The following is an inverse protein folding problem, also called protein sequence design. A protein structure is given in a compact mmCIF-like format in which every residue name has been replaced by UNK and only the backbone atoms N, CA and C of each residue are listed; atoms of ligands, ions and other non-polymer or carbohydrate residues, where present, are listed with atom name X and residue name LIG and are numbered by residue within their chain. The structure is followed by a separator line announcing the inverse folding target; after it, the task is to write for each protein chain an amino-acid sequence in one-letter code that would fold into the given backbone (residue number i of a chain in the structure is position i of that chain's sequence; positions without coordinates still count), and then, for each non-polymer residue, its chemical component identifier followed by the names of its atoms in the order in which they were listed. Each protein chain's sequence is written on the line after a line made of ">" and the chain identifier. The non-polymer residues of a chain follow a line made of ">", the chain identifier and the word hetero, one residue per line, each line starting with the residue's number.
data_IF_941652078025
#
_entry.id   IF_941652078025
#
_cell.length_a   1.000
_cell.length_b   1.000
_cell.length_c   1.000
_cell.angle_alpha   90.00
_cell.angle_beta   90.00
_cell.angle_gamma   90.00
#
_symmetry.space_group_name_H-M   'P 1'
#
loop_
_entity.id
_entity.type
_entity.pdbx_description
1 polymer ?
#
# COMPACT_ATOMS: atom_id res chain seq x y z
N UNK A 1 -6.76 -27.81 -6.64
CA UNK A 1 -6.66 -29.27 -6.12
C UNK A 1 -7.64 -29.15 -4.55
N UNK A 2 -7.20 -28.10 -3.71
CA UNK A 2 -8.19 -27.86 -2.85
C UNK A 2 -9.61 -28.05 -2.83
N UNK A 3 -9.92 -27.36 -4.04
CA UNK A 3 -11.63 -26.91 -4.31
C UNK A 3 -11.78 -28.27 -4.58
N UNK A 4 -10.95 -29.03 -5.33
CA UNK A 4 -11.66 -30.56 -5.51
C UNK A 4 -12.02 -31.76 -4.72
N UNK A 5 -10.86 -31.60 -3.19
CA UNK A 5 -11.24 -31.49 -1.86
C UNK A 5 -12.43 -31.62 -1.40
N UNK A 6 -12.62 -30.45 -1.56
CA UNK A 6 -13.25 -29.72 -0.47
C UNK A 6 -15.34 -30.34 -1.52
N UNK A 7 -15.29 -30.03 -2.41
CA UNK A 7 -16.14 -30.50 -3.37
C UNK A 7 -17.29 -29.76 -3.17
N UNK A 8 -18.28 -29.89 -2.47
CA UNK A 8 -19.83 -28.60 -1.69
C UNK A 8 -19.21 -28.56 -0.69
N UNK A 9 -18.45 -29.10 0.13
CA UNK A 9 -18.36 -28.56 1.58
C UNK A 9 -17.36 -27.64 1.69
N UNK A 10 -17.93 -26.64 3.10
CA UNK A 10 -17.26 -24.95 3.13
C UNK A 10 -16.23 -25.30 4.30
N UNK A 11 -15.33 -24.80 4.45
CA UNK A 11 -13.94 -24.85 6.09
C UNK A 11 -14.59 -23.99 6.40
N UNK A 12 -14.72 -24.19 8.15
CA UNK A 12 -15.84 -23.10 9.13
C UNK A 12 -14.72 -22.15 9.17
N UNK A 13 -15.28 -21.05 9.36
CA UNK A 13 -14.54 -19.49 9.82
C UNK A 13 -15.50 -19.49 11.13
N UNK A 14 -14.24 -18.24 11.93
CA UNK A 14 -15.45 -17.60 13.17
C UNK A 14 -15.32 -16.24 12.97
N UNK A 15 -16.27 -15.97 13.66
CA UNK A 15 -16.38 -14.45 14.08
C UNK A 15 -16.70 -14.07 15.65
N UNK A 16 -16.65 -13.29 15.89
CA UNK A 16 -16.67 -12.52 17.27
C UNK A 16 -17.74 -13.51 18.39
N UNK A 17 -18.93 -13.93 17.80
CA UNK A 17 -19.86 -14.42 18.65
C UNK A 17 -19.12 -16.07 18.80
N UNK A 18 -18.58 -16.39 17.88
CA UNK A 18 -18.33 -17.88 18.44
C UNK A 18 -17.37 -18.04 19.32
N UNK A 19 -17.71 -19.54 20.04
CA UNK A 19 -16.35 -19.58 21.22
C UNK A 19 -15.30 -20.39 20.40
N UNK A 20 -14.14 -19.56 21.09
CA UNK A 20 -12.84 -19.91 20.64
C UNK A 20 -12.32 -18.92 19.39
N UNK A 21 -12.96 -17.54 19.05
CA UNK A 21 -12.53 -16.72 18.38
C UNK A 21 -11.13 -15.75 18.95
N UNK A 22 -11.57 -15.43 20.08
CA UNK A 22 -10.45 -14.36 21.31
C UNK A 22 -9.28 -15.56 21.43
N UNK A 23 -9.45 -16.67 21.27
CA UNK A 23 -8.21 -17.64 21.19
C UNK A 23 -7.72 -17.72 19.75
N UNK A 24 -8.55 -18.50 18.44
CA UNK A 24 -7.71 -18.09 17.90
C UNK A 24 -7.12 -17.17 17.10
N UNK A 25 -7.48 -15.76 17.93
CA UNK A 25 -7.06 -14.62 17.36
C UNK A 25 -5.78 -14.55 17.94
N UNK A 26 -6.10 -14.52 19.62
CA UNK A 26 -4.72 -14.28 20.16
C UNK A 26 -3.29 -15.22 20.09
N UNK A 27 -3.51 -16.64 19.91
CA UNK A 27 -2.84 -17.47 19.26
C UNK A 27 -1.91 -17.29 17.38
N UNK A 28 -2.78 -17.00 16.57
CA UNK A 28 -2.95 -17.17 15.13
C UNK A 28 -2.50 -16.07 13.95
N UNK A 29 -3.38 -14.90 14.73
CA UNK A 29 -3.49 -13.77 14.31
C UNK A 29 -3.07 -12.34 15.45
N UNK A 30 -1.71 -12.84 15.92
CA UNK A 30 -1.53 -11.91 16.86
C UNK A 30 -0.84 -10.35 16.28
N UNK A 31 -0.64 -10.57 15.14
CA UNK A 31 -0.47 -8.95 14.28
C UNK A 31 -1.19 -8.68 13.80
N UNK A 32 -2.75 -8.55 13.77
CA UNK A 32 -3.55 -7.94 13.65
C UNK A 32 -4.11 -7.83 14.68
N UNK A 33 -4.50 -6.19 14.59
CA UNK A 33 -4.80 -5.67 15.54
C UNK A 33 -6.25 -4.50 15.04
N UNK A 34 -7.10 -4.76 15.64
CA UNK A 34 -8.47 -3.68 15.23
C UNK A 34 -8.58 -2.58 16.37
N UNK A 35 -8.64 -1.41 15.62
CA UNK A 35 -9.16 0.12 16.69
C UNK A 35 -10.61 0.10 16.28
N UNK A 36 -11.22 0.32 17.40
CA UNK A 36 -13.09 0.89 16.91
C UNK A 36 -12.84 2.33 16.49
N UNK A 37 -13.91 3.25 15.69
CA UNK A 37 -13.99 4.17 15.15
C UNK A 37 -13.79 5.47 16.96
N UNK A 38 -14.01 4.62 18.20
CA UNK A 38 -13.53 5.78 19.41
C UNK A 38 -12.38 5.63 19.12
N UNK A 39 -11.46 5.65 18.67
CA UNK A 39 -10.12 5.29 19.23
C UNK A 39 -9.22 6.66 18.22
N UNK A 40 -10.13 7.16 16.91
CA UNK A 40 -9.36 8.12 16.12
C UNK A 40 -10.24 9.54 16.71
N UNK A 41 -9.39 10.85 16.45
CA UNK A 41 -10.27 11.64 17.08
C UNK A 41 -10.98 12.31 16.24
N UNK A 42 -12.42 12.38 16.54
CA UNK A 42 -13.57 13.13 16.01
C UNK A 42 -13.67 14.01 14.94
N UNK A 43 -12.06 14.79 14.93
CA UNK A 43 -12.46 15.63 13.77
C UNK A 43 -11.68 15.41 12.70
N UNK A 44 -10.51 14.72 13.33
CA UNK A 44 -9.97 13.54 12.10
C UNK A 44 -10.82 12.99 11.76
N UNK A 45 -11.56 12.36 12.07
CA UNK A 45 -12.80 11.20 11.44
C UNK A 45 -13.80 11.90 10.47
N UNK A 46 -14.00 13.00 10.68
CA UNK A 46 -15.29 13.90 9.86
C UNK A 46 -14.46 14.42 8.65
N UNK A 47 -13.01 15.19 8.78
CA UNK A 47 -11.88 15.74 8.01
C UNK A 47 -11.96 14.39 7.23
N UNK A 48 -11.69 13.18 7.49
CA UNK A 48 -10.66 11.96 6.59
C UNK A 48 -12.23 11.56 5.60
N UNK A 49 -13.54 11.44 6.16
CA UNK A 49 -14.86 10.73 5.73
C UNK A 49 -15.31 11.95 4.54
N UNK A 50 -15.17 13.56 4.42
CA UNK A 50 -15.04 14.20 3.73
C UNK A 50 -14.28 14.39 2.63
N UNK A 51 -12.86 14.10 2.95
CA UNK A 51 -11.69 14.04 1.83
C UNK A 51 -12.29 13.04 1.15
N UNK A 52 -12.66 11.51 1.89
CA UNK A 52 -12.87 10.61 0.35
C UNK A 52 -14.00 10.61 -0.38
N UNK A 53 -15.19 11.24 0.39
CA UNK A 53 -16.30 11.86 -0.65
C UNK A 53 -16.16 12.94 -1.70
N UNK A 54 -15.29 14.11 -1.03
CA UNK A 54 -14.80 14.72 -2.14
C UNK A 54 -13.81 14.26 -3.39
N UNK A 55 -12.96 13.33 -3.33
CA UNK A 55 -11.98 12.55 -3.85
C UNK A 55 -13.20 12.06 -4.97
N UNK A 56 -14.35 11.22 -4.50
CA UNK A 56 -15.21 10.64 -5.57
C UNK A 56 -15.71 11.62 -6.04
N UNK A 57 -16.12 12.97 -5.88
CA UNK A 57 -17.08 13.93 -6.10
C UNK A 57 -16.25 14.83 -7.19
N UNK A 58 -15.02 14.37 -7.25
CA UNK A 58 -13.87 15.05 -7.91
C UNK A 58 -13.29 13.71 -9.18
N UNK A 59 -13.89 12.58 -9.18
CA UNK A 59 -13.69 11.38 -10.24
C UNK A 59 -12.05 11.03 -10.11
N UNK A 60 -11.28 11.02 -8.70
CA UNK A 60 -10.02 10.54 -8.29
C UNK A 60 -10.21 9.08 -8.55
N UNK A 61 -11.09 8.56 -7.95
CA UNK A 61 -10.88 6.91 -7.90
C UNK A 61 -10.98 6.37 -9.06
N UNK A 62 -10.75 5.48 -9.54
CA UNK A 62 -10.47 4.98 -11.09
C UNK A 62 -10.29 3.19 -11.01
N UNK A 63 -11.53 2.96 -11.76
CA UNK A 63 -10.53 1.23 -11.76
C UNK A 63 -9.32 1.14 -12.68
N UNK A 64 -8.48 0.14 -12.23
CA UNK A 64 -7.35 -0.21 -13.05
C UNK A 64 -7.84 -1.22 -13.81
N UNK A 65 -7.01 -1.18 -15.47
CA UNK A 65 -6.58 -2.23 -16.36
C UNK A 65 -5.62 -3.11 -15.71
N UNK A 66 -5.97 -4.18 -15.05
CA UNK A 66 -4.57 -5.08 -14.62
C UNK A 66 -4.30 -6.62 -15.27
N UNK A 67 -3.31 -7.23 -15.27
CA UNK A 67 -3.40 -8.02 -15.92
C UNK A 67 -3.76 -9.48 -14.86
N UNK A 68 -4.25 -10.25 -14.89
CA UNK A 68 -4.34 -11.46 -14.21
C UNK A 68 -4.43 -12.80 -14.83
N UNK A 69 -3.57 -13.49 -14.79
CA UNK A 69 -3.31 -14.87 -15.46
C UNK A 69 -3.42 -14.44 -17.00
N UNK A 70 -2.82 -13.81 -17.26
CA UNK A 70 -2.28 -13.34 -18.92
C UNK A 70 -3.78 -12.66 -19.92
N UNK A 71 -5.05 -12.18 -18.72
CA UNK A 71 -6.00 -11.59 -19.31
C UNK A 71 -5.90 -9.87 -18.70
N UNK A 72 -6.38 -9.32 -19.17
CA UNK A 72 -6.38 -7.59 -19.21
C UNK A 72 -8.08 -7.34 -18.42
N UNK A 73 -7.93 -7.01 -17.08
CA UNK A 73 -9.56 -7.09 -16.34
C UNK A 73 -9.52 -5.95 -15.64
N UNK A 74 -10.59 -5.13 -15.72
CA UNK A 74 -10.83 -3.87 -14.87
C UNK A 74 -10.78 -4.61 -13.23
N UNK A 75 -10.14 -3.83 -12.42
CA UNK A 75 -10.52 -4.19 -11.03
C UNK A 75 -11.61 -3.60 -10.74
N UNK A 76 -12.60 -4.78 -9.68
CA UNK A 76 -14.05 -4.23 -8.99
C UNK A 76 -14.05 -3.12 -8.29
N UNK A 77 -12.67 -2.51 -7.39
CA UNK A 77 -12.81 -1.39 -6.62
C UNK A 77 -12.16 -0.46 -7.49
N UNK A 78 -12.18 0.93 -7.19
CA UNK A 78 -11.52 1.77 -7.98
C UNK A 78 -10.97 2.72 -7.05
N UNK A 79 -10.03 3.11 -7.63
CA UNK A 79 -8.58 3.27 -6.64
C UNK A 79 -7.81 4.85 -6.68
N UNK A 80 -7.17 5.54 -6.31
CA UNK A 80 -6.31 6.16 -6.29
C UNK A 80 -5.25 6.19 -5.56
N UNK A 81 -3.93 6.56 -5.86
CA UNK A 81 -2.92 6.42 -4.93
C UNK A 81 -2.57 7.58 -4.34
N UNK A 82 -2.32 8.14 -3.25
CA UNK A 82 -1.74 8.96 -2.54
C UNK A 82 -0.39 8.79 -1.69
N UNK A 83 0.66 9.63 -1.84
CA UNK A 83 1.46 9.25 -0.90
C UNK A 83 2.58 10.32 -1.11
N UNK A 84 4.18 9.73 -0.74
CA UNK A 84 5.26 10.97 -0.87
C UNK A 84 5.72 11.51 -2.38
N UNK A 85 5.84 12.72 -2.40
CA UNK A 85 6.40 13.12 -3.99
C UNK A 85 7.11 12.48 -4.29
N UNK A 86 6.51 11.77 -5.89
CA UNK A 86 7.56 11.36 -6.68
C UNK A 86 7.35 9.74 -6.35
N UNK A 87 6.91 9.15 -5.28
CA UNK A 87 6.40 8.22 -5.13
C UNK A 87 5.39 7.12 -5.67
N UNK A 88 5.61 5.98 -6.05
CA UNK A 88 4.87 5.18 -6.68
C UNK A 88 4.79 3.52 -5.80
N UNK A 89 3.79 2.62 -6.55
CA UNK A 89 3.70 1.80 -6.02
C UNK A 89 2.75 0.81 -6.95
N UNK A 90 3.11 -0.64 -6.74
CA UNK A 90 3.56 -1.53 -8.12
C UNK A 90 2.23 -2.82 -7.25
N UNK A 91 1.70 -3.33 -8.51
CA UNK A 91 0.78 -4.28 -7.77
C UNK A 91 -0.06 -4.85 -9.17
N UNK A 92 -0.02 -5.83 -9.24
CA UNK A 92 -0.58 -6.61 -10.71
C UNK A 92 0.30 -6.44 -11.84
N UNK A 93 1.26 -6.46 -12.13
CA UNK A 93 2.13 -5.20 -12.92
C UNK A 93 1.58 -3.95 -13.40
N UNK A 94 1.03 -3.13 -12.61
CA UNK A 94 0.51 -1.79 -12.99
C UNK A 94 1.32 -1.07 -11.78
N UNK A 95 2.18 -0.26 -12.08
CA UNK A 95 2.59 1.22 -11.06
C UNK A 95 1.42 1.92 -10.95
N UNK A 96 1.05 2.32 -10.10
CA UNK A 96 0.40 3.51 -9.89
C UNK A 96 1.32 4.69 -9.16
N UNK A 97 0.80 5.62 -9.65
CA UNK A 97 1.82 7.22 -9.08
C UNK A 97 1.13 7.80 -8.24
N UNK A 98 1.62 8.16 -7.04
CA UNK A 98 1.38 8.70 -5.97
C UNK A 98 0.52 10.34 -6.16
N UNK A 99 -0.54 10.46 -6.11
CA UNK A 99 -1.00 12.16 -5.76
C UNK A 99 -0.33 12.66 -5.00
N UNK A 100 0.84 13.68 -4.62
CA UNK A 100 1.73 13.94 -3.31
C UNK A 100 0.72 14.37 -2.43
N UNK A 101 1.11 13.89 -1.38
CA UNK A 101 0.49 14.59 0.06
C UNK A 101 0.88 15.99 0.21
N UNK A 102 -0.63 16.86 0.89
CA UNK A 102 -0.40 18.20 1.27
C UNK A 102 -0.06 18.62 2.55
N UNK A 103 1.26 19.01 2.92
CA UNK A 103 1.22 19.72 4.12
C UNK A 103 1.61 20.85 3.95
N UNK A 104 1.89 21.49 5.32
CA UNK A 104 1.69 22.98 5.57
C UNK A 104 3.12 23.23 5.03
N UNK A 105 4.05 22.62 4.64
CA UNK A 105 6.07 22.61 3.70
C UNK A 105 5.66 23.02 2.44
N UNK A 106 4.73 22.39 1.86
CA UNK A 106 4.11 21.98 0.15
C UNK A 106 3.31 23.40 -0.24
N UNK A 107 2.68 24.01 1.00
CA UNK A 107 2.04 25.42 0.65
C UNK A 107 2.83 26.88 0.80
N UNK A 108 3.95 26.47 1.35
CA UNK A 108 5.10 27.41 1.91
C UNK A 108 5.73 27.72 0.20
N UNK A 109 6.16 26.41 -0.38
CA UNK A 109 6.93 25.89 -1.30
C UNK A 109 5.62 26.43 -3.31
N UNK A 110 4.50 27.31 -2.46
CA UNK A 110 3.64 27.40 -3.95
C UNK A 110 3.29 26.71 -4.54
N UNK A 111 3.55 25.38 -4.83
CA UNK A 111 3.54 24.13 -5.14
C UNK A 111 2.06 23.51 -5.54
N UNK A 112 0.61 24.16 -6.10
CA UNK A 112 -0.28 24.27 -6.70
C UNK A 112 -0.29 23.03 -7.88
N UNK A 113 -0.29 22.28 -7.53
CA UNK A 113 -0.84 20.94 -7.91
C UNK A 113 -1.97 20.76 -8.62
N UNK A 114 -2.84 21.01 -7.67
CA UNK A 114 -4.45 20.98 -7.54
C UNK A 114 -4.88 21.65 -7.02
N UNK A 115 -6.28 21.83 -6.99
CA UNK A 115 -7.19 22.79 -6.79
C UNK A 115 -7.11 22.16 -4.85
N UNK A 116 -7.87 23.51 -4.69
CA UNK A 116 -7.95 23.85 -2.93
C UNK A 116 -8.77 22.32 -2.11
N UNK A 117 -9.91 22.25 -2.85
CA UNK A 117 -10.61 21.14 -1.99
C UNK A 117 -9.90 19.77 -2.28
N UNK A 118 -9.59 19.34 -3.57
CA UNK A 118 -8.31 18.02 -3.63
C UNK A 118 -7.01 17.91 -2.94
N UNK A 119 -6.51 19.27 -2.33
CA UNK A 119 -5.68 19.62 -1.52
C UNK A 119 -6.05 19.16 -0.12
N UNK A 120 -6.84 19.83 0.97
CA UNK A 120 -7.61 19.89 1.93
C UNK A 120 -7.78 18.05 1.90
N UNK A 121 -8.45 17.40 1.07
CA UNK A 121 -8.79 16.01 1.37
C UNK A 121 -7.45 14.90 0.91
N UNK A 122 -6.04 16.18 0.49
CA UNK A 122 -4.84 15.03 0.65
C UNK A 122 -4.27 15.17 1.76
N UNK A 123 -4.50 16.22 2.36
CA UNK A 123 -4.60 16.67 3.80
C UNK A 123 -4.58 15.99 4.85
N UNK A 124 -5.88 15.85 4.86
CA UNK A 124 -6.59 14.84 5.95
C UNK A 124 -6.06 13.75 5.81
N UNK A 125 -6.07 13.03 4.76
CA UNK A 125 -5.31 11.61 4.75
C UNK A 125 -3.75 11.80 5.14
N UNK A 126 -2.85 12.78 4.73
CA UNK A 126 -1.86 12.57 5.45
C UNK A 126 -1.66 13.01 7.30
N UNK A 127 -2.64 13.77 7.44
CA UNK A 127 -2.78 13.77 9.19
C UNK A 127 -3.68 12.20 9.32
N UNK A 128 -4.26 11.22 8.74
CA UNK A 128 -4.03 9.70 9.28
C UNK A 128 -3.49 9.11 8.26
N UNK A 129 -2.11 9.44 8.46
CA UNK A 129 -1.19 8.78 7.90
C UNK A 129 0.02 8.98 9.17
N UNK A 130 -0.11 10.13 9.74
CA UNK A 130 0.59 10.43 10.86
C UNK A 130 0.34 9.47 11.94
N UNK A 131 -1.29 9.87 12.24
CA UNK A 131 -2.16 9.20 13.01
C UNK A 131 -1.91 7.91 13.38
N UNK A 132 -1.44 7.24 12.40
CA UNK A 132 -1.34 5.46 12.11
C UNK A 132 0.17 5.32 11.93
N UNK A 133 1.38 6.04 11.72
CA UNK A 133 2.75 5.77 11.90
C UNK A 133 2.71 6.06 13.34
N UNK A 134 2.42 6.86 14.25
CA UNK A 134 2.49 7.28 15.22
C UNK A 134 1.34 5.70 16.67
N UNK A 135 0.82 5.54 16.04
CA UNK A 135 -0.24 4.36 16.45
C UNK A 135 0.85 3.04 16.38
N UNK A 136 1.49 2.74 14.80
CA UNK A 136 1.91 1.84 15.37
C UNK A 136 3.63 1.77 15.62
N UNK A 137 4.26 3.01 15.99
CA UNK A 137 5.17 3.13 16.75
C UNK A 137 4.86 2.75 18.30
N UNK A 138 3.82 3.07 18.85
CA UNK A 138 3.67 2.92 20.20
C UNK A 138 3.08 1.19 20.60
N UNK A 139 2.73 0.46 19.30
CA UNK A 139 2.73 -0.95 19.94
C UNK A 139 3.57 -1.67 19.58
N UNK A 140 4.60 -1.36 18.86
CA UNK A 140 6.35 -1.58 18.50
C UNK A 140 7.14 -1.38 20.15
N UNK A 141 7.10 -0.33 20.51
CA UNK A 141 7.48 -0.12 22.22
C UNK A 141 6.52 -1.06 22.98
N UNK A 142 5.01 -0.83 23.05
CA UNK A 142 4.62 -1.91 23.81
C UNK A 142 5.15 -3.60 23.72
N UNK A 143 5.76 -4.19 22.45
CA UNK A 143 5.59 -5.75 22.69
C UNK A 143 7.45 -5.87 23.04
N UNK A 144 8.14 -4.62 22.53
CA UNK A 144 9.65 -4.36 23.40
C UNK A 144 9.99 -4.61 24.60
N UNK A 145 9.16 -3.49 25.54
CA UNK A 145 8.74 -3.68 26.85
C UNK A 145 8.17 -5.40 27.57
N UNK A 146 7.39 -5.54 26.59
CA UNK A 146 6.57 -7.02 27.30
C UNK A 146 7.37 -7.74 26.84
N UNK A 147 8.60 -7.60 25.56
CA UNK A 147 9.75 -8.61 25.67
C UNK A 147 11.10 -8.98 26.48
N UNK A 148 11.30 -7.67 26.90
CA UNK A 148 11.87 -7.10 28.09
C UNK A 148 11.33 -7.57 29.24
N UNK A 149 10.75 -7.90 29.48
CA UNK A 149 10.00 -7.92 30.46
C UNK A 149 9.68 -9.87 31.03
N UNK A 150 9.23 -10.12 29.99
CA UNK A 150 9.72 -11.39 30.03
C UNK A 150 11.02 -12.25 29.79
N UNK A 151 12.03 -11.54 29.51
CA UNK A 151 13.35 -11.71 29.56
C UNK A 151 14.20 -11.95 31.03
N UNK A 152 13.52 -10.65 31.39
CA UNK A 152 14.10 -11.04 33.08
C UNK A 152 13.73 -12.06 34.23
N UNK A 153 12.26 -12.96 33.42
CA UNK A 153 11.74 -13.96 34.63
C UNK A 153 12.20 -15.36 33.84
N UNK A 154 13.62 -15.65 32.73
CA UNK A 154 14.12 -16.58 33.03
C UNK A 154 15.53 -17.07 33.26
N UNK A 155 16.34 -15.67 33.54
CA UNK A 155 17.45 -15.42 34.32
C UNK A 155 17.98 -15.77 36.36
N UNK A 156 17.28 -16.83 36.76
CA UNK A 156 17.85 -16.93 37.52
C UNK A 156 17.79 -18.19 37.83
N UNK A 157 18.96 -19.12 37.66
CA UNK A 157 19.56 -19.82 37.97
C UNK A 157 20.94 -20.24 37.07
N UNK A 158 21.85 -20.03 37.41
CA UNK A 158 23.25 -20.59 37.37
C UNK A 158 24.14 -20.23 37.91
N UNK A 159 24.94 -20.83 38.57
CA UNK A 159 26.45 -20.29 39.58
C UNK A 159 27.35 -19.43 39.10
N UNK A 160 28.57 -19.13 39.36
CA UNK A 160 29.02 -18.71 39.83
C UNK A 160 30.44 -19.51 38.98
N UNK A 161 30.82 -18.34 38.62
CA UNK A 161 32.60 -19.00 37.95
C UNK A 161 33.41 -17.08 37.22
N UNK A 162 34.30 -16.94 38.04
CA UNK A 162 35.37 -15.95 37.75
C UNK A 162 36.19 -16.54 36.81
N UNK A 163 36.35 -16.06 35.28
CA UNK A 163 37.61 -16.15 34.68
C UNK A 163 37.81 -14.83 33.80
N UNK A 164 39.30 -14.03 33.98
CA UNK A 164 39.27 -13.13 32.98
C UNK A 164 39.41 -13.66 31.59
N UNK A 165 39.47 -13.33 30.61
CA UNK A 165 40.69 -12.57 29.63
C UNK A 165 40.19 -11.90 28.31
N UNK A 166 40.69 -10.82 27.85
CA UNK A 166 40.88 -10.35 26.59
C UNK A 166 40.45 -10.03 25.66
N UNK A 167 39.99 -8.90 24.69
CA UNK A 167 40.57 -8.20 23.45
C UNK A 167 39.87 -8.90 22.65
N UNK A 168 39.22 -8.13 21.85
CA UNK A 168 39.22 -8.03 20.55
C UNK A 168 38.37 -6.68 20.16
N UNK A 169 39.36 -6.24 19.92
CA UNK A 169 38.67 -4.33 18.60
C UNK A 169 38.51 -4.99 17.20
N UNK A 170 37.12 -5.17 17.23
CA UNK A 170 36.97 -4.95 15.51
C UNK A 170 35.61 -4.47 14.96
N UNK A 171 35.79 -3.33 14.08
CA UNK A 171 34.94 -2.86 12.97
C UNK A 171 33.69 -2.00 13.76
N UNK A 172 34.54 -0.75 13.98
CA UNK A 172 33.56 0.47 13.63
C UNK A 172 33.03 0.63 12.23
N UNK A 173 32.22 0.35 11.38
CA UNK A 173 31.88 1.32 10.27
C UNK A 173 30.27 0.80 9.44
N UNK A 174 29.30 1.90 10.48
CA UNK A 174 28.25 1.65 9.34
C UNK A 174 27.88 3.33 9.76
N UNK A 175 27.75 4.52 8.80
CA UNK A 175 27.58 5.01 8.21
C UNK A 175 26.01 5.69 8.55
N UNK A 176 26.63 6.76 9.47
CA UNK A 176 24.87 7.16 10.09
C UNK A 176 24.13 8.01 9.18
N UNK A 177 23.21 7.64 8.19
CA UNK A 177 22.37 8.27 7.80
C UNK A 177 21.49 7.50 7.76
N UNK A 178 19.62 7.56 7.86
CA UNK A 178 18.64 7.52 7.49
C UNK A 178 17.87 6.18 8.20
N UNK A 179 17.97 5.96 9.62
CA UNK A 179 16.81 4.82 10.47
C UNK A 179 15.84 5.52 10.74
N UNK A 180 15.61 6.60 10.60
CA UNK A 180 14.13 7.29 10.91
C UNK A 180 13.02 7.61 9.63
N UNK A 181 13.70 7.76 8.42
CA UNK A 181 12.58 7.63 6.97
C UNK A 181 12.57 6.68 6.94
N UNK A 182 12.75 5.01 7.21
CA UNK A 182 12.44 4.09 7.06
C UNK A 182 11.48 3.27 7.59
N UNK A 183 11.03 4.25 8.60
CA UNK A 183 9.77 3.59 9.30
C UNK A 183 8.08 4.01 9.63
N UNK A 184 8.41 4.81 8.19
CA UNK A 184 6.69 5.50 7.96
C UNK A 184 6.26 5.01 6.85
N UNK A 185 4.31 5.21 7.15
CA UNK A 185 4.14 5.14 5.58
C UNK A 185 4.40 6.11 4.72
N UNK A 186 4.09 5.28 3.42
CA UNK A 186 5.42 6.56 2.38
C UNK A 186 3.80 6.77 1.24
N UNK A 187 3.04 5.61 1.06
CA UNK A 187 1.93 5.77 0.41
C UNK A 187 0.31 5.28 0.93
N UNK A 188 -0.68 5.96 0.49
CA UNK A 188 -2.06 5.14 1.19
C UNK A 188 -2.68 4.74 -0.25
N UNK A 189 -2.77 3.67 -0.48
CA UNK A 189 -4.19 2.86 -1.74
C UNK A 189 -5.56 3.22 -1.17
N UNK A 190 -6.44 3.93 -1.45
CA UNK A 190 -7.68 4.16 -1.44
C UNK A 190 -8.10 3.51 -2.53
N UNK A 191 -9.52 3.29 -1.81
CA UNK A 191 -10.51 2.07 -2.23
C UNK A 191 -11.80 2.72 -2.38
N UNK A 192 -12.66 2.18 -3.16
CA UNK A 192 -13.83 2.67 -3.33
C UNK A 192 -14.76 1.76 -4.12
N UNK A 193 -15.80 0.96 -3.39
CA UNK A 193 -16.57 0.66 -4.54
C UNK A 193 -18.17 0.34 -4.01
N UNK A 194 -19.37 0.29 -5.15
CA UNK A 194 -20.65 0.15 -4.74
C UNK A 194 -21.18 -0.59 -4.81
N UNK A 195 -21.57 -1.60 -3.92
CA UNK A 195 -22.04 -3.34 -4.60
C UNK A 195 -23.24 -3.22 -5.33
N UNK A 196 -24.40 -2.41 -5.34
CA UNK A 196 -25.31 -2.49 -5.88
C UNK A 196 -25.55 -1.93 -7.39
N UNK A 197 -23.69 -1.28 -7.57
CA UNK A 197 -23.58 -1.08 -8.79
C UNK A 197 -22.76 -1.86 -9.85
N UNK A 198 -22.27 -2.55 -8.88
CA UNK A 198 -21.35 -4.04 -9.30
C UNK A 198 -22.53 -5.19 -10.04
N UNK A 199 -22.10 -5.72 -11.39
CA UNK A 199 -23.37 -6.47 -11.82
C UNK A 199 -22.24 -7.82 -11.69
N UNK A 200 -21.00 -7.91 -11.39
CA UNK A 200 -20.05 -9.02 -11.66
C UNK A 200 -18.84 -9.24 -10.03
N UNK A 201 -19.19 -9.59 -8.86
CA UNK A 201 -18.58 -9.69 -8.41
C UNK A 201 -18.93 -11.55 -7.93
N UNK A 202 -17.70 -12.27 -7.29
CA UNK A 202 -17.32 -13.19 -7.88
C UNK A 202 -17.76 -13.83 -6.26
N UNK A 203 -18.19 -15.06 -5.81
CA UNK A 203 -18.18 -15.19 -4.85
C UNK A 203 -17.16 -16.17 -4.09
N UNK A 204 -16.80 -15.94 -2.66
CA UNK A 204 -15.76 -16.39 -2.20
C UNK A 204 -15.59 -18.05 -1.87
N UNK A 205 -14.52 -19.14 -1.97
CA UNK A 205 -14.56 -19.66 -2.71
C UNK A 205 -14.72 -21.06 -1.76
N UNK A 206 -14.06 -20.69 -0.83
CA UNK A 206 -13.78 -21.79 -0.02
C UNK A 206 -14.22 -22.05 1.30
N UNK A 207 -14.90 -20.56 1.98
CA UNK A 207 -15.87 -20.59 3.24
C UNK A 207 -16.96 -20.26 2.97
N UNK A 208 -17.54 -20.14 1.66
CA UNK A 208 -19.07 -19.67 1.47
C UNK A 208 -19.34 -18.38 1.91
N UNK A 209 -18.16 -17.38 2.12
CA UNK A 209 -18.11 -16.02 2.98
C UNK A 209 -19.00 -15.04 2.16
N UNK A 210 -19.52 -15.06 0.92
CA UNK A 210 -20.18 -14.30 -0.01
C UNK A 210 -19.36 -14.15 -0.85
N UNK A 211 -20.21 -12.69 -1.78
CA UNK A 211 -19.54 -11.88 -2.73
C UNK A 211 -18.15 -10.82 -2.18
N UNK A 212 -17.27 -11.22 -3.12
CA UNK A 212 -15.96 -10.40 -3.16
C UNK A 212 -15.75 -8.90 -3.70
N UNK A 213 -15.00 -8.24 -2.83
CA UNK A 213 -14.70 -6.73 -3.41
C UNK A 213 -13.41 -6.81 -3.68
N UNK A 214 -12.55 -7.54 -3.30
CA UNK A 214 -11.07 -8.34 -3.13
C UNK A 214 -10.99 -9.29 -3.02
N UNK A 215 -10.69 -10.49 -3.89
CA UNK A 215 -10.40 -11.51 -3.28
C UNK A 215 -9.10 -11.82 -2.86
N UNK A 216 -9.34 -13.33 -2.14
CA UNK A 216 -7.73 -13.79 -1.53
C UNK A 216 -6.12 -13.44 -1.90
N UNK A 217 -5.54 -12.41 -1.69
CA UNK A 217 -4.51 -11.77 -1.92
C UNK A 217 -3.31 -11.21 -0.93
N UNK A 218 -1.59 -11.12 -1.57
CA UNK A 218 -1.16 -10.44 -0.23
C UNK A 218 -1.03 -9.06 -0.42
N UNK A 219 -0.85 -8.63 0.02
CA UNK A 219 0.02 -6.84 -0.27
C UNK A 219 1.18 -7.12 -1.26
N UNK A 220 1.18 -6.56 -2.05
CA UNK A 220 2.49 -6.50 -3.14
C UNK A 220 3.25 -5.23 -2.55
N UNK A 221 4.50 -5.47 -3.15
CA UNK A 221 5.67 -4.31 -3.26
C UNK A 221 5.79 -3.50 -1.93
N UNK A 222 6.06 -4.17 -1.06
CA UNK A 222 6.11 -3.68 0.64
C UNK A 222 7.41 -4.07 0.97
N UNK A 223 7.74 -3.05 1.99
CA UNK A 223 9.34 -3.70 3.07
C UNK A 223 8.64 -4.64 3.05
N UNK A 224 9.81 -5.68 3.54
CA UNK A 224 9.83 -6.52 4.35
C UNK A 224 9.11 -6.67 5.81
N UNK A 225 7.98 -7.03 5.98
CA UNK A 225 7.62 -7.09 7.42
C UNK A 225 7.27 -5.58 8.22
N UNK A 226 7.06 -4.81 7.13
CA UNK A 226 6.67 -3.90 7.16
C UNK A 226 4.76 -3.67 7.47
N UNK A 227 4.35 -2.90 8.31
CA UNK A 227 2.68 -3.00 8.82
C UNK A 227 1.91 -1.96 7.41
N UNK A 228 0.89 -2.72 7.69
CA UNK A 228 -0.05 -1.93 6.92
C UNK A 228 -1.07 -1.40 7.88
N UNK A 229 -1.75 -0.30 7.62
CA UNK A 229 -2.79 0.23 8.46
C UNK A 229 -3.82 0.60 7.74
N UNK A 230 -5.25 0.32 8.20
CA UNK A 230 -6.28 0.45 7.27
C UNK A 230 -7.61 1.31 8.04
N UNK A 231 -8.61 2.50 7.09
CA UNK A 231 -9.16 3.21 7.56
C UNK A 231 -10.30 2.65 6.90
N UNK A 232 -11.40 2.51 7.30
CA UNK A 232 -12.68 1.62 6.76
C UNK A 232 -13.80 2.79 6.88
N UNK A 233 -14.45 3.19 5.67
CA UNK A 233 -15.87 3.83 5.27
C UNK A 233 -16.67 3.18 5.20
N UNK A 234 -17.84 2.87 5.77
CA UNK A 234 -18.98 2.29 5.18
C UNK A 234 -20.01 3.47 5.07
N UNK A 235 -20.55 3.98 3.97
CA UNK A 235 -21.44 4.76 3.26
C UNK A 235 -23.13 4.45 3.74
N UNK A 236 -22.89 4.16 5.05
CA UNK A 236 -24.56 3.87 5.84
C UNK A 236 -24.73 4.88 6.49
N UNK A 237 -26.84 5.51 5.97
CA UNK A 237 -27.19 6.72 6.74
C UNK A 237 -27.36 5.72 8.26
N UNK A 238 -26.89 5.86 9.57
CA UNK A 238 -27.54 5.32 10.68
C UNK A 238 -29.31 5.52 11.21
N UNK A 239 -29.96 6.24 9.77
CA UNK A 239 -31.19 6.26 9.81
C UNK A 239 -32.13 4.58 9.30
N UNK A 240 -31.26 4.28 8.33
CA UNK A 240 -32.10 3.04 7.80
C UNK A 240 -32.17 2.11 8.69
N UNK A 241 -31.14 1.75 9.67
CA UNK A 241 -31.31 0.26 10.43
C UNK A 241 -32.43 0.41 11.61
N UNK A 242 -33.04 1.26 11.60
CA UNK A 242 -34.65 1.69 12.28
C UNK A 242 -35.36 0.15 12.03
N UNK A 243 -35.62 -0.58 12.13
CA UNK A 243 -35.99 -1.90 11.92
C UNK A 243 -37.34 -1.80 10.75
N UNK A 244 -36.69 -2.46 9.43
CA UNK A 244 -37.40 -3.30 8.48
C UNK A 244 -37.73 -4.83 9.20
N UNK A 245 -38.64 -4.57 9.91
CA UNK A 245 -39.86 -6.00 10.54
C UNK A 245 -39.84 -7.04 9.59
N UNK A 246 -38.59 -7.00 8.33
CA UNK A 246 -38.92 -8.37 7.39
C UNK A 246 -38.06 -9.17 7.39
N UNK A 247 -36.85 -9.34 8.43
CA UNK A 247 -36.01 -9.95 8.90
C UNK A 247 -35.02 -10.36 7.56
N UNK A 248 -34.90 -9.47 6.87
CA UNK A 248 -33.64 -9.37 5.66
C UNK A 248 -32.37 -8.77 6.62
N UNK A 249 -31.47 -9.60 6.93
CA UNK A 249 -30.05 -9.80 7.76
C UNK A 249 -29.12 -8.66 6.67
N UNK A 250 -28.64 -7.59 7.02
CA UNK A 250 -28.35 -6.95 6.29
C UNK A 250 -26.57 -7.41 5.89
N UNK A 251 -25.99 -7.63 5.03
CA UNK A 251 -24.55 -7.94 4.93
C UNK A 251 -23.63 -6.97 5.09
N UNK A 252 -22.99 -7.22 5.82
CA UNK A 252 -22.02 -6.43 6.61
C UNK A 252 -20.69 -6.26 5.83
N UNK A 253 -19.85 -5.17 5.82
CA UNK A 253 -18.38 -5.29 5.10
C UNK A 253 -17.57 -5.61 5.98
N UNK A 254 -16.84 -7.61 5.62
CA UNK A 254 -16.05 -8.25 6.45
C UNK A 254 -15.03 -8.09 5.67
N UNK A 255 -13.81 -8.65 6.74
CA UNK A 255 -12.04 -8.39 6.34
C UNK A 255 -12.02 -9.86 7.08
N UNK A 256 -11.68 -10.90 6.06
CA UNK A 256 -11.55 -11.90 6.51
C UNK A 256 -9.47 -12.06 6.42
N UNK A 257 -9.25 -12.86 7.47
CA UNK A 257 -7.86 -13.25 7.35
C UNK A 257 -7.57 -15.06 7.27
N UNK A 258 -6.79 -15.17 6.45
CA UNK A 258 -6.27 -16.69 6.23
C UNK A 258 -5.18 -17.26 6.14
N UNK A 259 -4.65 -18.11 7.14
CA UNK A 259 -3.29 -19.04 6.91
C UNK A 259 -3.15 -19.53 5.54
N UNK A 260 -1.95 -19.94 5.34
CA UNK A 260 -1.84 -20.85 3.87
C UNK A 260 -2.06 -22.01 4.04
N UNK A 261 -2.16 -22.63 5.77
CA UNK A 261 -2.69 -23.68 5.57
C UNK A 261 -4.26 -24.40 5.86
N UNK A 262 -4.18 -25.24 4.64
CA UNK A 262 -5.71 -25.09 4.25
C UNK A 262 -6.11 -26.13 5.02
N UNK A 263 -7.39 -25.81 5.90
CA UNK A 263 -8.48 -26.04 6.80
C UNK A 263 -7.93 -25.70 8.08
N UNK A 264 -7.51 -24.73 8.27
CA UNK A 264 -7.57 -23.85 9.73
C UNK A 264 -8.36 -23.10 9.58
N UNK A 265 -8.87 -22.56 10.87
CA UNK A 265 -9.87 -22.03 10.97
C UNK A 265 -9.51 -20.20 10.57
N UNK A 266 -10.65 -19.46 9.71
CA UNK A 266 -10.38 -18.17 9.27
C UNK A 266 -10.91 -17.55 10.33
N UNK A 267 -10.56 -16.33 10.59
CA UNK A 267 -11.36 -15.17 11.77
C UNK A 267 -11.99 -13.93 10.44
N UNK A 268 -13.36 -13.68 10.62
CA UNK A 268 -13.76 -12.97 10.68
C UNK A 268 -13.66 -11.86 11.39
N UNK A 269 -13.08 -10.81 10.62
CA UNK A 269 -13.56 -9.44 11.01
C UNK A 269 -14.42 -8.70 10.63
N UNK A 270 -15.61 -8.13 11.05
CA UNK A 270 -16.49 -7.30 11.40
C UNK A 270 -15.96 -5.92 11.31
N UNK A 271 -15.91 -4.85 10.03
CA UNK A 271 -15.70 -3.59 10.39
C UNK A 271 -16.31 -2.71 9.93
N UNK A 272 -16.75 -1.99 10.76
CA UNK A 272 -17.58 -0.71 11.28
C UNK A 272 -17.45 0.45 10.40
N UNK A 273 -18.48 1.36 10.35
CA UNK A 273 -17.87 2.75 10.08
C UNK A 273 -16.64 3.37 11.05
N UNK A 274 -15.92 3.86 10.39
CA UNK A 274 -14.73 4.36 11.05
C UNK A 274 -13.62 3.46 11.66
N UNK A 275 -14.36 2.10 11.74
CA UNK A 275 -12.90 1.30 11.91
C UNK A 275 -11.88 1.54 11.43
N UNK A 276 -10.87 0.94 12.02
CA UNK A 276 -9.59 0.98 11.69
C UNK A 276 -8.88 -0.45 11.93
N UNK A 277 -7.87 -1.22 11.12
CA UNK A 277 -7.26 -2.53 11.68
C UNK A 277 -5.73 -2.14 10.86
N UNK A 278 -4.86 -2.96 11.43
CA UNK A 278 -3.35 -2.87 11.21
C UNK A 278 -3.20 -4.32 11.03
N UNK A 279 -2.60 -4.68 10.37
CA UNK A 279 -1.88 -5.95 9.89
C UNK A 279 0.00 -5.78 10.21
N UNK A 280 0.44 -6.24 11.43
CA UNK A 280 2.10 -6.06 12.42
C UNK A 280 2.81 -7.15 11.15
N UNK A 281 4.22 -7.02 11.96
CA UNK A 281 5.27 -8.18 11.03
C UNK A 281 4.90 -9.02 9.96
N UNK A 282 4.99 -10.31 10.10
CA UNK A 282 5.13 -11.25 9.13
C UNK A 282 3.79 -12.02 8.80
N UNK A 283 2.65 -10.88 9.17
CA UNK A 283 1.50 -11.21 8.89
C UNK A 283 0.61 -11.31 7.34
N UNK A 284 1.15 -10.54 6.79
CA UNK A 284 1.44 -10.14 4.98
C UNK A 284 2.01 -11.47 4.45
N UNK A 285 3.14 -11.87 4.75
CA UNK A 285 3.55 -12.20 4.28
C UNK A 285 2.93 -14.42 4.92
N UNK A 286 2.61 -14.35 5.78
CA UNK A 286 1.87 -15.34 6.40
C UNK A 286 0.52 -16.01 6.26
N UNK A 287 -0.03 -14.82 5.87
CA UNK A 287 -1.57 -15.06 5.52
C UNK A 287 -2.08 -14.25 4.41
N UNK A 288 -2.96 -14.93 4.32
CA UNK A 288 -4.23 -13.87 3.06
C UNK A 288 -4.80 -13.20 3.77
N UNK A 289 -5.62 -12.50 2.75
CA UNK A 289 -6.59 -11.49 3.05
C UNK A 289 -7.41 -10.89 2.00
N UNK A 290 -8.83 -11.02 2.09
CA UNK A 290 -9.80 -10.78 1.24
C UNK A 290 -10.77 -9.65 2.12
N UNK A 291 -11.66 -9.03 0.84
CA UNK A 291 -12.50 -8.03 1.77
C UNK A 291 -14.09 -8.53 0.69
N UNK A 292 -14.74 -8.70 1.50
CA UNK A 292 -16.18 -9.25 1.53
C UNK A 292 -17.09 -7.48 0.59
N UNK A 293 -18.00 -8.07 -0.32
CA UNK A 293 -18.99 -6.68 -0.17
C UNK A 293 -19.94 -7.26 0.56
N UNK A 294 -20.32 -5.88 0.85
CA UNK A 294 -21.45 -5.70 2.11
C UNK A 294 -22.48 -5.09 0.90
N UNK A 295 -23.62 -4.46 1.26
CA UNK A 295 -24.72 -4.23 0.78
C UNK A 295 -24.52 -2.53 0.11
N UNK A 296 -23.61 -1.94 0.91
CA UNK A 296 -23.62 -0.29 0.73
C UNK A 296 -22.11 0.03 0.27
N UNK A 297 -22.13 1.06 -0.22
CA UNK A 297 -20.75 1.62 -0.89
C UNK A 297 -20.01 2.16 -0.05
N UNK A 298 -18.76 1.54 0.15
CA UNK A 298 -17.34 1.66 0.87
C UNK A 298 -16.15 2.05 0.31
N UNK A 299 -15.71 3.13 1.05
CA UNK A 299 -14.49 3.34 1.26
C UNK A 299 -13.36 2.42 2.24
N UNK A 300 -12.36 2.58 1.85
CA UNK A 300 -10.69 2.51 2.35
C UNK A 300 -9.63 2.87 2.53
N UNK A 301 -8.88 3.84 2.85
CA UNK A 301 -7.51 3.88 3.30
C UNK A 301 -6.38 3.26 3.40
N UNK A 302 -5.83 2.32 2.79
CA UNK A 302 -4.92 1.60 3.02
C UNK A 302 -3.30 1.95 3.16
N UNK A 303 -2.95 2.11 4.77
CA UNK A 303 -1.21 2.68 4.18
C UNK A 303 -0.48 2.03 4.42
N UNK A 304 0.84 2.03 3.34
CA UNK A 304 1.87 0.85 3.45
C UNK A 304 2.91 1.36 3.08
N UNK A 305 3.76 1.13 3.67
CA UNK A 305 5.73 1.19 3.24
C UNK A 305 5.71 0.56 1.93
N UNK A 306 6.00 1.39 1.17
CA UNK A 306 5.63 0.95 -0.28
C UNK A 306 7.54 0.71 -0.59
N UNK A 307 8.01 -0.65 -1.02
CA UNK A 307 9.24 -0.80 -1.17
C UNK A 307 9.21 0.01 -2.31
N UNK A 308 10.09 1.27 -2.17
CA UNK A 308 10.60 1.92 -3.78
C UNK A 308 12.09 2.39 -3.71
N UNK A 309 12.69 1.32 -3.33
CA UNK A 309 14.09 1.78 -3.89
C UNK A 309 14.32 1.78 -5.37
N UNK A 310 13.63 1.44 -6.45
CA UNK A 310 13.85 1.71 -7.67
C UNK A 310 12.34 2.40 -8.29
N UNK A 311 11.28 2.67 -7.16
CA UNK A 311 10.10 2.98 -7.07
C UNK A 311 10.11 4.58 -7.27
N UNK A 312 11.30 5.45 -7.42
CA UNK A 312 10.78 6.67 -7.17
C UNK A 312 11.36 7.68 -7.91
N UNK A 313 11.03 8.99 -8.56
CA UNK A 313 11.09 9.90 -9.46
C UNK A 313 12.68 10.00 -9.46
N UNK A 314 13.13 10.22 -8.21
CA UNK A 314 14.46 10.64 -8.03
C UNK A 314 15.26 9.64 -8.36
N UNK A 315 15.28 8.54 -8.03
CA UNK A 315 16.21 7.27 -8.23
C UNK A 315 15.85 7.53 -10.11
N UNK A 316 14.74 7.19 -10.81
CA UNK A 316 14.93 6.75 -12.15
C UNK A 316 15.14 8.34 -13.17
N UNK A 317 15.51 9.30 -12.53
CA UNK A 317 16.28 10.82 -12.73
C UNK A 317 17.64 10.43 -12.88
N UNK A 318 17.73 9.92 -11.49
CA UNK A 318 19.72 9.53 -11.53
C UNK A 318 20.19 8.72 -12.29
N UNK A 319 19.16 7.76 -12.56
CA UNK A 319 19.33 6.32 -13.76
C UNK A 319 19.40 7.05 -15.12
N UNK A 320 18.56 8.07 -15.30
CA UNK A 320 18.34 9.10 -16.79
C UNK A 320 19.95 9.59 -16.54
N UNK A 321 20.45 10.04 -15.97
CA UNK A 321 21.69 11.17 -15.87
C UNK A 321 23.02 10.16 -15.86
N UNK A 322 23.08 8.38 -15.13
CA UNK A 322 23.90 7.58 -15.02
C UNK A 322 23.59 7.21 -16.40
N UNK A 323 22.93 6.66 -17.19
CA UNK A 323 23.14 6.64 -19.12
C UNK A 323 23.30 7.80 -20.15
N UNK A 324 22.74 8.85 -19.74
CA UNK A 324 22.97 10.06 -20.24
C UNK A 324 24.36 10.67 -20.53
N UNK A 325 25.67 10.25 -18.80
CA UNK A 325 27.10 10.55 -18.41
C UNK A 325 27.71 10.39 -20.15
N UNK A 326 26.66 9.18 -21.09
CA UNK A 326 27.54 8.49 -22.40
C UNK A 326 27.35 9.04 -23.20
N UNK A 327 26.41 10.35 -23.01
CA UNK A 327 26.43 10.68 -24.23
C UNK A 327 27.12 12.25 -24.24
N UNK A 328 27.64 12.70 -25.51
CA UNK A 328 28.29 14.20 -25.89
C UNK A 328 27.90 14.88 -26.76
N UNK A 329 27.54 16.26 -26.39
CA UNK A 329 27.16 16.90 -27.30
C UNK A 329 28.12 18.06 -27.66
N UNK A 330 28.50 18.23 -29.15
CA UNK A 330 29.41 18.95 -29.62
C UNK A 330 28.82 20.37 -29.41
N UNK A 331 28.95 21.28 -28.83
CA UNK A 331 28.77 22.45 -27.97
C UNK A 331 28.61 23.39 -29.93
N UNK A 332 29.22 23.22 -30.74
CA UNK A 332 29.57 23.91 -32.09
C UNK A 332 28.31 23.43 -33.08
N UNK A 333 28.05 22.61 -32.79
CA UNK A 333 27.67 21.73 -34.23
C UNK A 333 25.88 21.38 -33.67
N UNK A 334 26.00 21.19 -32.15
CA UNK A 334 24.92 20.14 -32.03
C UNK A 334 25.31 18.93 -32.03
N UNK A 335 25.85 18.20 -32.89
CA UNK A 335 26.03 17.01 -32.98
C UNK A 335 26.52 16.03 -31.41
N UNK A 336 25.51 14.59 -31.53
CA UNK A 336 25.60 13.76 -31.02
C UNK A 336 26.51 12.93 -30.97
N UNK A 337 27.13 12.10 -30.23
CA UNK A 337 28.04 11.07 -29.62
C UNK A 337 28.40 10.26 -28.84
N UNK A 338 28.70 8.87 -28.84
CA UNK A 338 28.99 8.35 -27.66
C UNK A 338 30.85 8.83 -27.16
N UNK A 339 30.49 9.08 -25.85
CA UNK A 339 31.88 9.24 -24.79
C UNK A 339 32.62 7.59 -24.94
N UNK A 340 31.87 6.58 -24.77
CA UNK A 340 32.77 5.02 -24.29
C UNK A 340 31.76 4.23 -25.23
N UNK A 341 32.46 3.07 -25.85
CA UNK A 341 31.71 1.75 -26.66
C UNK A 341 31.95 0.52 -25.96
N UNK A 342 32.33 0.69 -24.52
CA UNK A 342 32.54 -0.19 -23.38
C UNK A 342 31.41 -1.20 -23.33
N UNK A 343 31.60 -2.68 -24.00
CA UNK A 343 30.03 -3.56 -23.61
C UNK A 343 29.29 -3.45 -22.63
N UNK A 344 30.22 -3.40 -21.56
CA UNK A 344 29.64 -3.11 -19.93
C UNK A 344 29.01 -1.45 -19.84
N UNK A 345 29.53 -0.29 -20.92
CA UNK A 345 28.50 0.73 -20.32
C UNK A 345 27.86 0.69 -21.53
N UNK A 346 27.76 -0.17 -22.89
CA UNK A 346 26.38 0.22 -23.90
C UNK A 346 25.40 -0.58 -23.25
N UNK A 347 25.69 -1.87 -22.40
CA UNK A 347 24.45 -2.68 -21.93
C UNK A 347 23.67 -1.92 -20.71
N UNK A 348 24.51 -0.86 -20.24
CA UNK A 348 24.26 -0.51 -19.01
C UNK A 348 22.76 0.69 -19.54
N UNK A 349 23.34 1.66 -20.54
CA UNK A 349 22.53 2.31 -21.08
C UNK A 349 21.17 1.77 -21.50
N UNK A 350 21.44 0.30 -21.96
CA UNK A 350 20.28 -0.37 -22.69
C UNK A 350 19.10 -0.35 -21.63
N UNK A 351 20.03 -1.23 -20.26
CA UNK A 351 19.31 -1.82 -19.59
C UNK A 351 18.24 -0.17 -19.06
N UNK A 352 19.06 1.22 -18.72
CA UNK A 352 18.38 1.92 -18.15
C UNK A 352 17.24 2.12 -18.93
N UNK A 353 17.73 2.29 -20.42
CA UNK A 353 17.02 2.54 -21.53
C UNK A 353 15.76 2.19 -21.46
N UNK A 354 15.60 0.83 -21.36
CA UNK A 354 14.29 -0.32 -21.02
C UNK A 354 13.50 0.20 -20.21
N UNK A 355 14.26 0.89 -18.80
CA UNK A 355 13.42 0.49 -17.70
C UNK A 355 12.77 1.81 -17.50
N UNK A 356 13.40 3.04 -18.17
CA UNK A 356 12.47 4.12 -18.25
C UNK A 356 11.65 4.37 -19.23
N UNK A 357 11.39 3.43 -20.51
CA UNK A 357 10.71 3.14 -21.21
C UNK A 357 9.56 1.94 -20.68
N UNK A 358 9.58 1.18 -19.89
CA UNK A 358 8.48 -0.03 -19.53
C UNK A 358 8.06 -0.23 -18.06
N UNK A 359 9.29 0.37 -17.46
CA UNK A 359 8.85 0.36 -15.81
C UNK A 359 8.10 2.21 -15.96
N UNK A 360 8.41 3.19 -16.75
CA UNK A 360 7.61 4.44 -15.95
C UNK A 360 6.41 4.92 -17.11
N UNK A 361 7.50 5.74 -18.25
CA UNK A 361 6.39 6.07 -19.42
C UNK A 361 5.53 5.29 -19.65
N UNK A 362 5.62 4.08 -20.60
CA UNK A 362 4.34 3.00 -20.77
C UNK A 362 3.20 2.89 -19.43
N UNK A 363 3.94 2.70 -18.36
CA UNK A 363 2.91 2.73 -17.11
C UNK A 363 2.50 3.82 -16.89
N UNK A 364 2.73 4.97 -16.85
CA UNK A 364 2.08 6.38 -16.73
C UNK A 364 1.17 6.49 -17.53
N UNK A 365 1.65 6.38 -19.11
CA UNK A 365 0.52 6.38 -20.45
C UNK A 365 -0.46 5.31 -20.64
N UNK A 366 0.04 3.80 -20.45
CA UNK A 366 -1.41 3.22 -20.22
C UNK A 366 -2.00 3.21 -19.41
N UNK A 367 -1.93 4.27 -18.16
CA UNK A 367 -3.55 4.85 -17.62
C UNK A 367 -3.83 6.03 -17.98
N UNK A 368 -3.32 6.25 -19.21
CA UNK A 368 -4.36 7.35 -19.55
C UNK A 368 -3.66 8.57 -18.86
N UNK A 369 -4.05 9.71 -19.64
CA UNK A 369 -3.70 11.35 -18.93
C UNK A 369 -4.93 11.15 -17.36
N UNK A 370 -5.44 10.24 -16.86
CA UNK A 370 -6.03 10.38 -15.88
C UNK A 370 -5.70 10.94 -14.76
N UNK A 371 -4.22 11.33 -14.25
CA UNK A 371 -3.88 12.03 -13.25
C UNK A 371 -4.49 13.36 -13.50
N UNK A 372 -3.69 13.78 -14.76
CA UNK A 372 -3.74 15.61 -15.07
C UNK A 372 -5.17 15.84 -14.85
N UNK A 373 -6.28 15.36 -14.86
CA UNK A 373 -7.61 15.57 -14.87
C UNK A 373 -7.66 16.53 -13.04
N UNK A 374 -6.83 16.17 -12.43
CA UNK A 374 -7.26 16.37 -11.14
C UNK A 374 -5.77 16.64 -10.58
N UNK A 375 -5.12 16.23 -10.87
CA UNK A 375 -3.34 16.58 -10.32
C UNK A 375 -2.11 16.66 -11.59
N UNK A 376 -1.38 18.17 -11.56
CA UNK A 376 -0.63 18.38 -12.44
C UNK A 376 0.67 17.83 -12.16
N UNK A 377 1.15 17.38 -10.63
CA UNK A 377 2.37 17.37 -10.49
C UNK A 377 3.22 16.18 -10.92
N UNK A 378 2.77 14.96 -11.99
CA UNK A 378 3.19 14.19 -12.51
C UNK A 378 3.55 14.68 -14.34
N UNK A 379 3.02 15.74 -14.78
CA UNK A 379 2.85 16.58 -15.73
C UNK A 379 4.39 16.56 -16.42
N UNK A 380 5.16 17.58 -15.58
CA UNK A 380 6.21 17.91 -16.03
C UNK A 380 7.21 16.54 -15.76
N UNK A 381 7.20 16.16 -14.80
CA UNK A 381 8.34 14.96 -14.82
C UNK A 381 8.31 13.91 -15.99
N UNK A 382 7.00 13.30 -16.12
CA UNK A 382 6.99 12.66 -17.25
C UNK A 382 7.39 13.19 -18.57
N UNK A 383 7.54 14.67 -18.73
CA UNK A 383 7.55 15.04 -20.17
C UNK A 383 9.54 14.94 -19.58
N UNK A 384 10.03 15.04 -19.20
CA UNK A 384 11.20 14.85 -18.61
C UNK A 384 11.60 13.89 -18.91
N UNK A 385 11.12 13.10 -18.42
CA UNK A 385 11.86 11.08 -18.72
C UNK A 385 11.40 11.11 -20.04
N UNK A 386 10.44 11.50 -20.80
CA UNK A 386 10.40 11.19 -22.19
C UNK A 386 11.45 11.65 -22.78
N UNK A 387 12.14 12.98 -22.52
CA UNK A 387 13.19 13.82 -23.37
C UNK A 387 13.85 13.40 -23.03
N UNK A 388 14.42 12.45 -21.97
CA UNK A 388 15.42 11.56 -21.54
C UNK A 388 15.49 10.47 -22.36
N UNK A 389 14.95 9.30 -22.24
CA UNK A 389 14.13 8.30 -23.18
C UNK A 389 14.59 8.70 -24.68
N UNK A 390 14.14 9.97 -25.02
CA UNK A 390 14.60 10.40 -26.67
C UNK A 390 16.16 10.59 -27.19
N UNK A 391 16.63 10.76 -25.72
CA UNK A 391 18.09 10.92 -26.24
C UNK A 391 18.90 9.24 -26.35
N UNK A 392 18.21 8.41 -25.31
CA UNK A 392 18.45 7.12 -25.18
C UNK A 392 18.21 6.48 -26.55
N UNK A 393 17.25 6.90 -26.94
CA UNK A 393 16.88 6.14 -28.24
C UNK A 393 17.61 6.42 -29.31
N UNK A 394 18.27 7.76 -29.47
CA UNK A 394 18.96 8.69 -30.31
C UNK A 394 20.40 7.24 -30.26
N UNK A 395 20.88 7.37 -28.73
CA UNK A 395 22.20 6.37 -28.48
C UNK A 395 21.90 4.71 -29.09
N UNK A 396 20.84 4.55 -28.67
CA UNK A 396 20.84 3.21 -29.39
C UNK A 396 21.31 3.29 -30.82
N UNK A 397 20.60 4.11 -31.66
CA UNK A 397 21.00 4.31 -32.83
C UNK A 397 22.30 4.59 -33.90
N UNK A 398 23.28 4.88 -32.84
CA UNK A 398 24.63 5.12 -33.02
C UNK A 398 25.55 3.75 -33.22
#
# INVERSE_FOLDING_TARGET
>A
RLLKELGDQKIPFLGPSDRGFQQLWDSSYSGLVLRRSCSLPAELHAQVQAALLTLRKKGCLLRDLVRVRDRDVFTNVSRALLGDQGHTYRYLDTRLFAIPWHNEDAEVKGQNCCDADLRAACKALWELNNFFCSDVAKLKEGDRLAHCAKGETETKQAEQGETESKHSEDSKNSEGGDSESQKRFNVTLLNYMDPPAMTQLKEEPYYGMGKMAVGWHHDENLITHSPVAVYSYSCHDDKVLKENDNGFVHRRHNIFYAPFVVGWPILDLPVHRGDCYSSADDLNSTHQHCVLAGDTARFSSTHRMAECSNGTLTYIQSKCQEALSNLHTDPETGFHSLLALLPTTLQRCEEIHNEVEFEWLRQYWFQGQRYTRFCSWWTKPMEQLEKDWKLMEMMVSF
#
